data_IF_133207813587
#
_entry.id   IF_133207813587
#
_cell.length_a   1.000
_cell.length_b   1.000
_cell.length_c   1.000
_cell.angle_alpha   90.00
_cell.angle_beta   90.00
_cell.angle_gamma   90.00
#
_symmetry.space_group_name_H-M   'P 1'
#
loop_
_entity.id
_entity.type
_entity.pdbx_description
1 polymer ?
#
# COMPACT_ATOMS: atom_id res chain seq x y z
N UNK A 1 -82.82 -27.49 -14.89
CA UNK A 1 -82.23 -26.23 -13.86
C UNK A 1 -81.76 -27.01 -13.49
N UNK A 2 -80.44 -26.53 -14.25
CA UNK A 2 -78.88 -27.23 -13.50
C UNK A 2 -77.87 -26.06 -13.04
N UNK A 3 -77.58 -26.44 -11.84
CA UNK A 3 -76.94 -25.36 -11.02
C UNK A 3 -75.05 -25.31 -11.78
N UNK A 4 -74.92 -24.44 -12.21
CA UNK A 4 -73.51 -24.63 -12.46
C UNK A 4 -72.73 -23.98 -10.98
N UNK A 5 -71.93 -24.68 -10.70
CA UNK A 5 -71.11 -24.50 -9.51
C UNK A 5 -69.42 -24.22 -9.89
N UNK A 6 -69.45 -22.85 -10.37
CA UNK A 6 -68.00 -22.19 -10.29
C UNK A 6 -67.13 -22.20 -9.02
N UNK A 7 -66.23 -23.22 -9.51
CA UNK A 7 -65.24 -23.44 -8.36
C UNK A 7 -63.88 -22.45 -9.05
N UNK A 8 -63.60 -21.13 -7.91
CA UNK A 8 -62.58 -20.71 -7.81
C UNK A 8 -61.57 -21.28 -7.53
N UNK A 9 -60.60 -21.26 -8.32
CA UNK A 9 -59.52 -21.84 -7.61
C UNK A 9 -58.30 -20.53 -7.50
N UNK A 10 -58.23 -20.52 -6.56
CA UNK A 10 -57.02 -19.14 -6.42
C UNK A 10 -55.19 -19.64 -6.23
N UNK A 11 -55.09 -19.04 -7.03
CA UNK A 11 -54.11 -19.31 -7.21
C UNK A 11 -52.94 -17.97 -6.40
N UNK A 12 -52.91 -18.55 -5.48
CA UNK A 12 -51.99 -17.69 -4.21
C UNK A 12 -50.03 -17.61 -5.50
N UNK A 13 -50.21 -16.64 -5.71
CA UNK A 13 -48.57 -16.23 -6.33
C UNK A 13 -48.09 -15.40 -4.81
N UNK A 14 -46.99 -16.45 -4.37
CA UNK A 14 -46.12 -15.97 -3.37
C UNK A 14 -45.15 -15.93 -4.19
N UNK A 15 -45.06 -14.57 -4.43
CA UNK A 15 -43.88 -13.65 -4.71
C UNK A 15 -43.03 -13.44 -3.92
N UNK A 16 -41.98 -14.25 -3.95
CA UNK A 16 -40.33 -14.60 -3.23
C UNK A 16 -39.74 -13.16 -3.58
N UNK A 17 -40.17 -12.09 -3.02
CA UNK A 17 -38.85 -11.09 -2.77
C UNK A 17 -37.57 -11.72 -2.43
N UNK A 18 -36.76 -11.97 -3.40
CA UNK A 18 -35.37 -12.18 -3.62
C UNK A 18 -34.22 -10.80 -3.02
N UNK A 19 -34.77 -10.61 -2.02
CA UNK A 19 -33.69 -9.52 -1.43
C UNK A 19 -32.40 -9.89 -1.92
N UNK A 20 -32.35 -9.34 -3.71
CA UNK A 20 -30.82 -9.61 -4.13
C UNK A 20 -29.94 -8.40 -2.93
N UNK A 21 -29.30 -9.17 -1.77
CA UNK A 21 -28.88 -8.86 -0.48
C UNK A 21 -27.62 -8.20 -1.40
N UNK A 22 -27.04 -7.17 -1.93
CA UNK A 22 -25.79 -7.08 -2.78
C UNK A 22 -24.83 -7.39 -1.19
N UNK A 23 -24.31 -8.25 -1.55
CA UNK A 23 -23.21 -8.48 -0.61
C UNK A 23 -21.99 -7.60 -1.34
N UNK A 24 -21.74 -7.10 -0.55
CA UNK A 24 -20.39 -5.75 -0.61
C UNK A 24 -19.54 -6.92 -1.27
N UNK A 25 -18.96 -6.60 -2.31
CA UNK A 25 -17.85 -7.50 -2.75
C UNK A 25 -16.57 -6.30 -2.40
N UNK A 26 -15.47 -7.38 -1.33
CA UNK A 26 -14.27 -6.83 -0.83
C UNK A 26 -13.75 -6.53 -2.46
N UNK A 27 -13.21 -5.60 -2.97
CA UNK A 27 -11.89 -5.61 -3.78
C UNK A 27 -10.65 -6.38 -3.48
N UNK A 28 -9.27 -6.67 -4.24
CA UNK A 28 -8.29 -7.04 -3.87
C UNK A 28 -7.69 -6.51 -4.35
N UNK A 29 -6.88 -5.84 -3.80
CA UNK A 29 -5.66 -5.03 -4.54
C UNK A 29 -4.30 -6.49 -4.36
N UNK A 30 -4.24 -6.80 -6.19
CA UNK A 30 -3.43 -7.69 -6.18
C UNK A 30 -2.07 -7.16 -6.66
N UNK A 31 -1.40 -6.98 -5.25
CA UNK A 31 0.23 -7.01 -5.37
C UNK A 31 0.53 -8.56 -4.89
N UNK A 32 1.56 -9.08 -5.19
CA UNK A 32 1.75 -10.06 -4.45
C UNK A 32 2.88 -10.55 -3.55
N UNK A 33 2.56 -11.74 -2.57
CA UNK A 33 3.51 -11.97 -1.75
C UNK A 33 5.19 -11.82 -2.16
N UNK A 34 5.65 -12.13 -1.46
CA UNK A 34 7.78 -12.22 -1.54
C UNK A 34 7.98 -13.13 -1.00
N UNK A 35 9.28 -13.63 -1.77
CA UNK A 35 10.02 -15.00 -0.95
C UNK A 35 10.02 -14.45 0.93
N UNK A 36 9.52 -15.38 2.24
CA UNK A 36 9.25 -14.89 3.36
C UNK A 36 8.87 -14.29 3.82
N UNK A 37 7.47 -13.33 3.42
CA UNK A 37 6.71 -12.26 3.30
C UNK A 37 5.51 -12.16 2.78
N UNK A 38 4.56 -12.14 3.52
CA UNK A 38 3.22 -11.25 2.91
C UNK A 38 3.33 -9.95 3.21
N UNK A 39 2.43 -9.34 1.71
CA UNK A 39 2.60 -8.28 1.19
C UNK A 39 1.45 -7.36 1.75
N UNK A 40 1.51 -7.03 2.60
CA UNK A 40 -0.23 -6.63 3.71
C UNK A 40 -0.17 -4.96 3.15
N UNK A 41 -1.53 -4.69 2.95
CA UNK A 41 -1.99 -3.62 2.29
C UNK A 41 -2.34 -2.78 3.39
N UNK A 42 -1.25 -1.29 4.18
CA UNK A 42 -1.87 -0.77 4.84
C UNK A 42 -2.06 1.21 4.75
N UNK A 43 -3.23 1.28 5.57
CA UNK A 43 -3.59 2.79 5.81
C UNK A 43 -3.10 3.06 7.31
N UNK A 44 -1.87 3.86 7.39
CA UNK A 44 -1.43 4.22 9.18
C UNK A 44 -2.38 5.66 9.57
N UNK A 45 -3.10 6.76 8.36
CA UNK A 45 -3.53 7.74 8.80
C UNK A 45 -5.07 7.97 8.49
N UNK A 46 -6.01 7.97 9.03
CA UNK A 46 -7.32 7.85 8.79
C UNK A 46 -8.02 8.84 9.98
N UNK A 47 -9.43 9.36 9.80
CA UNK A 47 -10.00 10.18 10.93
C UNK A 47 -11.20 9.68 10.90
N UNK A 48 -12.00 9.89 11.97
CA UNK A 48 -13.05 9.88 12.32
C UNK A 48 -14.30 11.16 12.74
N UNK A 49 -15.59 10.85 12.80
CA UNK A 49 -16.30 12.25 13.52
C UNK A 49 -15.81 12.49 15.00
N UNK A 50 -15.00 11.88 15.70
CA UNK A 50 -14.01 12.21 16.85
C UNK A 50 -12.92 13.03 16.86
N UNK A 51 -12.90 13.59 15.61
CA UNK A 51 -11.95 14.61 15.04
C UNK A 51 -12.07 15.43 14.48
N UNK A 52 -11.51 15.68 13.42
CA UNK A 52 -12.01 16.23 11.64
C UNK A 52 -12.37 15.76 10.81
N UNK A 53 -12.68 14.27 11.01
CA UNK A 53 -13.10 13.15 10.04
C UNK A 53 -14.86 13.20 10.25
N UNK A 54 -15.33 13.15 8.89
CA UNK A 54 -16.73 13.20 8.56
C UNK A 54 -17.68 11.78 8.81
N UNK A 55 -16.77 10.39 9.00
CA UNK A 55 -17.26 9.01 9.00
C UNK A 55 -17.43 8.59 10.61
N UNK A 56 -18.67 7.85 10.78
CA UNK A 56 -17.87 6.85 12.30
C UNK A 56 -16.82 5.67 12.00
N UNK A 57 -16.58 5.29 13.15
CA UNK A 57 -15.02 4.59 13.35
C UNK A 57 -15.49 3.13 12.77
N UNK A 58 -16.36 2.86 12.52
CA UNK A 58 -16.68 1.36 11.77
C UNK A 58 -16.90 1.53 10.70
N UNK A 59 -17.36 2.72 9.90
CA UNK A 59 -17.37 3.02 8.65
C UNK A 59 -15.90 2.87 8.03
N UNK A 60 -15.28 3.41 8.61
CA UNK A 60 -13.51 3.33 8.44
C UNK A 60 -13.19 2.13 8.22
N UNK A 61 -13.26 1.04 8.94
CA UNK A 61 -13.33 -0.60 8.87
C UNK A 61 -13.89 -0.95 7.65
N UNK A 62 -15.23 -0.77 7.78
CA UNK A 62 -15.75 -1.26 5.71
C UNK A 62 -15.60 -1.01 4.63
N UNK A 63 -14.90 0.37 4.94
CA UNK A 63 -14.14 1.49 3.73
C UNK A 63 -13.00 0.71 3.26
N UNK A 64 -11.85 0.06 4.57
CA UNK A 64 -10.65 -0.83 4.59
C UNK A 64 -10.83 -1.69 3.67
N UNK A 65 -11.66 -2.80 4.80
CA UNK A 65 -12.35 -4.02 3.84
C UNK A 65 -13.25 -3.83 2.32
N UNK A 66 -13.79 -3.28 2.34
CA UNK A 66 -14.43 -3.18 0.66
C UNK A 66 -12.86 -3.14 -0.36
N UNK A 67 -12.36 -1.71 0.21
CA UNK A 67 -11.15 -1.46 -0.61
C UNK A 67 -9.88 -2.42 -0.94
N UNK A 68 -9.82 -3.39 0.04
CA UNK A 68 -8.71 -4.29 0.18
C UNK A 68 -7.90 -4.31 1.15
N UNK A 69 -8.46 -3.30 2.15
CA UNK A 69 -6.95 -3.00 2.95
C UNK A 69 -6.66 -4.59 3.75
N UNK A 70 -5.63 -4.65 4.49
CA UNK A 70 -5.13 -5.62 5.49
C UNK A 70 -5.12 -4.82 6.79
N UNK A 71 -4.64 -3.90 6.92
CA UNK A 71 -4.49 -2.83 7.74
C UNK A 71 -4.99 -1.38 8.00
N UNK A 72 -5.58 -0.93 9.48
CA UNK A 72 -5.78 0.09 9.50
C UNK A 72 -5.44 0.82 10.37
N UNK A 73 -5.34 2.00 10.85
CA UNK A 73 -5.56 2.84 11.96
C UNK A 73 -6.32 3.93 11.92
N UNK A 74 -6.75 4.21 13.05
CA UNK A 74 -7.59 5.28 13.07
C UNK A 74 -7.28 6.28 14.14
N UNK A 75 -6.35 7.43 13.53
CA UNK A 75 -5.43 7.81 14.05
C UNK A 75 -6.46 9.57 14.63
N UNK A 76 -7.18 9.75 15.01
CA UNK A 76 -8.00 10.96 15.52
C UNK A 76 -6.44 11.67 16.60
N UNK A 77 -6.75 12.94 16.56
CA UNK A 77 -5.52 14.02 17.28
C UNK A 77 -6.05 13.59 18.85
N UNK A 78 -4.98 13.60 19.38
CA UNK A 78 -5.87 13.62 20.86
C UNK A 78 -5.69 15.36 21.51
N UNK A 79 -6.80 15.19 22.54
CA UNK A 79 -7.36 16.69 23.05
C UNK A 79 -8.32 17.04 21.95
N UNK A 80 -8.65 16.41 20.74
CA UNK A 80 -9.66 16.96 19.91
C UNK A 80 -11.02 16.48 20.55
N UNK A 81 -11.41 16.67 21.61
CA UNK A 81 -12.68 16.14 22.02
C UNK A 81 -14.03 16.67 21.66
N UNK A 82 -14.33 15.69 20.33
CA UNK A 82 -16.10 15.88 20.02
C UNK A 82 -16.65 15.22 20.97
N UNK A 83 -16.73 14.00 21.48
CA UNK A 83 -17.18 13.66 22.52
C UNK A 83 -17.65 14.14 23.86
N UNK A 84 -18.43 13.82 24.60
CA UNK A 84 -18.50 14.83 26.11
C UNK A 84 -17.72 13.74 26.98
N UNK A 85 -17.06 12.38 26.74
CA UNK A 85 -15.86 11.91 27.52
C UNK A 85 -15.09 11.94 27.28
N UNK A 86 -14.17 12.11 26.08
CA UNK A 86 -12.78 13.22 26.31
C UNK A 86 -11.73 11.88 26.08
N UNK A 87 -12.75 10.82 25.75
CA UNK A 87 -11.99 9.63 26.01
C UNK A 87 -11.49 8.91 23.95
N UNK A 88 -9.80 9.63 24.40
CA UNK A 88 -8.82 9.76 23.02
C UNK A 88 -8.44 8.21 22.26
N UNK A 89 -9.15 6.95 22.91
CA UNK A 89 -9.39 5.73 22.75
C UNK A 89 -10.25 5.34 21.79
N UNK A 90 -11.38 6.29 22.00
CA UNK A 90 -12.67 5.92 21.53
C UNK A 90 -13.26 5.09 20.28
N UNK A 91 -12.11 5.67 19.06
CA UNK A 91 -12.30 5.58 17.73
C UNK A 91 -11.92 3.93 17.38
N UNK A 92 -10.68 3.58 18.24
CA UNK A 92 -10.18 2.37 18.19
C UNK A 92 -11.41 1.29 19.01
N UNK A 93 -12.10 1.37 20.12
CA UNK A 93 -12.55 0.90 20.71
C UNK A 93 -13.77 0.66 19.83
N UNK A 94 -14.33 1.68 19.32
CA UNK A 94 -15.98 1.54 18.43
C UNK A 94 -15.51 0.78 17.29
N UNK A 95 -14.38 0.58 16.55
CA UNK A 95 -13.47 0.26 15.12
C UNK A 95 -13.67 -1.28 15.61
N UNK A 96 -12.48 -1.70 16.86
CA UNK A 96 -11.99 -2.59 16.56
C UNK A 96 -13.07 -4.89 16.83
N UNK A 97 -14.29 -4.29 17.86
CA UNK A 97 -14.92 -5.69 17.36
C UNK A 97 -15.68 -5.66 16.13
N UNK A 98 -15.92 -4.77 15.36
CA UNK A 98 -15.84 -4.97 13.76
C UNK A 98 -14.51 -5.88 12.98
N UNK A 99 -13.61 -4.81 13.40
CA UNK A 99 -12.43 -4.93 12.72
C UNK A 99 -12.09 -6.43 12.39
N UNK A 100 -12.04 -7.02 13.83
CA UNK A 100 -11.80 -8.14 14.60
C UNK A 100 -13.07 -9.47 13.81
N UNK A 101 -14.33 -9.01 13.88
CA UNK A 101 -15.38 -10.04 12.84
C UNK A 101 -14.85 -10.16 11.19
N UNK A 102 -14.49 -8.57 10.98
CA UNK A 102 -14.50 -9.07 9.51
C UNK A 102 -13.08 -9.41 8.89
N UNK A 103 -11.73 -9.55 9.90
CA UNK A 103 -10.66 -9.86 9.52
C UNK A 103 -9.58 -8.73 9.06
N UNK A 104 -9.67 -7.79 9.66
CA UNK A 104 -9.03 -5.99 9.16
C UNK A 104 -7.85 -6.13 10.76
N UNK A 105 -7.17 -6.12 10.21
CA UNK A 105 -5.72 -5.82 11.25
C UNK A 105 -6.22 -4.09 11.98
N UNK A 106 -6.49 -4.12 12.94
CA UNK A 106 -6.53 -2.64 13.43
C UNK A 106 -5.90 -1.99 14.27
N UNK A 107 -4.77 -1.21 13.75
CA UNK A 107 -3.52 -0.75 14.63
C UNK A 107 -4.36 0.34 16.13
N UNK A 108 -4.07 0.35 17.28
CA UNK A 108 -4.35 1.51 18.10
C UNK A 108 -3.66 2.48 17.97
N UNK A 109 -3.65 4.04 17.13
CA UNK A 109 -2.92 5.02 17.17
C UNK A 109 -3.79 6.29 17.37
N UNK A 110 -3.13 7.44 17.20
CA UNK A 110 -3.64 8.72 17.75
C UNK A 110 -2.54 9.79 16.95
N UNK A 111 -2.77 10.42 16.72
CA UNK A 111 -2.11 12.24 16.24
C UNK A 111 -1.91 12.94 17.14
N UNK A 112 -0.48 14.08 17.32
CA UNK A 112 -0.24 14.93 18.13
C UNK A 112 0.19 15.86 16.60
N UNK A 113 -1.06 17.23 16.81
CA UNK A 113 -0.53 17.99 16.02
C UNK A 113 0.06 19.27 16.53
N UNK A 114 1.26 19.68 16.19
CA UNK A 114 2.28 20.60 16.35
C UNK A 114 2.60 21.31 14.98
N UNK A 115 3.10 22.64 15.62
CA UNK A 115 3.14 23.42 13.90
C UNK A 115 5.44 23.21 14.32
N UNK A 116 5.59 23.16 12.69
CA UNK A 116 7.75 23.13 12.46
C UNK A 116 7.78 23.95 13.16
N UNK A 117 8.97 23.54 14.56
CA UNK A 117 9.19 22.23 14.51
C UNK A 117 8.84 21.83 15.74
N UNK A 118 8.10 20.57 15.82
CA UNK A 118 8.78 19.25 15.32
C UNK A 118 8.15 18.76 13.95
N UNK A 119 6.63 19.13 13.41
CA UNK A 119 5.44 19.09 13.06
C UNK A 119 4.47 17.96 13.46
N UNK A 120 3.90 17.51 13.03
CA UNK A 120 3.04 16.85 13.13
C UNK A 120 3.62 15.18 12.93
N UNK A 121 3.27 14.39 14.50
CA UNK A 121 4.03 13.29 14.76
C UNK A 121 2.36 12.23 14.87
N UNK A 122 2.32 10.97 14.00
CA UNK A 122 1.63 9.84 14.45
C UNK A 122 2.27 9.06 15.33
N UNK A 123 1.42 7.74 16.46
CA UNK A 123 1.57 7.14 17.17
C UNK A 123 0.87 6.19 16.93
N UNK A 124 1.66 4.77 16.44
CA UNK A 124 1.12 3.57 16.42
C UNK A 124 1.46 1.97 17.31
N UNK A 125 0.43 1.67 17.96
CA UNK A 125 0.58 0.39 18.90
C UNK A 125 0.64 1.18 20.17
N UNK A 126 -0.12 2.10 20.36
CA UNK A 126 0.44 2.55 21.68
C UNK A 126 -1.42 2.04 22.56
N UNK A 127 -0.87 2.03 23.81
CA UNK A 127 -1.29 0.90 24.60
C UNK A 127 -2.84 1.89 25.33
N UNK A 128 -2.83 2.74 25.32
CA UNK A 128 -3.40 3.96 26.15
C UNK A 128 -3.59 5.43 25.28
N UNK A 129 -4.02 6.01 24.25
CA UNK A 129 -3.96 7.39 23.81
C UNK A 129 -4.05 8.43 24.94
N UNK A 130 -5.20 8.02 26.11
CA UNK A 130 -5.37 9.55 26.86
C UNK A 130 -4.31 9.94 28.06
N UNK A 131 -2.70 8.79 28.15
CA UNK A 131 -2.24 9.07 28.91
C UNK A 131 -1.04 10.11 27.93
N UNK A 132 -1.71 10.51 26.50
CA UNK A 132 -0.61 11.29 25.27
C UNK A 132 -0.89 12.75 25.68
N UNK A 133 -2.16 13.00 26.01
CA UNK A 133 -2.69 14.10 26.51
C UNK A 133 -1.98 15.04 27.49
N UNK A 134 -0.83 15.91 27.23
CA UNK A 134 -0.31 16.62 28.33
C UNK A 134 -0.14 17.56 27.79
N UNK A 135 0.13 18.52 28.74
CA UNK A 135 0.57 20.39 28.18
C UNK A 135 1.83 20.25 27.53
N UNK A 136 3.12 19.45 28.86
CA UNK A 136 4.21 19.71 27.69
C UNK A 136 4.20 18.28 26.58
N UNK A 137 4.26 18.91 25.35
CA UNK A 137 4.35 17.88 23.99
C UNK A 137 5.32 16.61 24.58
N UNK A 138 6.67 17.09 24.70
CA UNK A 138 7.44 15.93 24.98
C UNK A 138 7.24 15.22 25.56
N UNK A 139 6.99 15.34 27.27
CA UNK A 139 6.06 14.38 27.97
C UNK A 139 5.40 13.04 27.12
N UNK A 140 4.53 13.70 26.23
CA UNK A 140 3.45 12.93 25.29
C UNK A 140 4.47 11.66 24.66
N UNK A 141 5.52 12.74 23.87
CA UNK A 141 6.26 11.72 23.05
C UNK A 141 7.13 10.85 23.89
N UNK A 142 7.59 10.98 25.10
CA UNK A 142 8.19 10.29 26.03
C UNK A 142 7.20 8.82 26.46
N UNK A 143 6.10 9.01 27.15
CA UNK A 143 4.70 8.70 27.39
C UNK A 143 4.38 7.25 26.02
N UNK A 144 4.34 8.00 24.91
CA UNK A 144 3.94 7.29 24.01
C UNK A 144 5.46 6.04 23.41
N UNK A 145 6.70 6.78 23.74
CA UNK A 145 7.94 5.37 23.36
C UNK A 145 7.36 4.93 24.71
N UNK A 146 7.56 4.87 25.73
CA UNK A 146 7.61 4.02 26.96
C UNK A 146 6.67 2.81 26.68
N UNK A 147 4.67 3.30 25.82
CA UNK A 147 4.08 2.33 25.56
C UNK A 147 4.71 1.66 24.58
N UNK A 148 5.73 1.97 23.87
CA UNK A 148 6.30 0.79 22.58
C UNK A 148 5.63 1.49 21.28
N UNK A 149 5.18 2.53 21.41
CA UNK A 149 4.62 2.78 19.84
C UNK A 149 5.81 3.06 18.82
N UNK A 150 5.57 2.74 17.38
CA UNK A 150 5.79 3.40 16.35
C UNK A 150 5.85 4.83 16.26
N UNK A 151 6.54 5.25 15.87
CA UNK A 151 5.94 7.07 15.86
C UNK A 151 6.94 7.16 14.37
N UNK A 152 5.86 8.14 13.45
CA UNK A 152 6.60 8.56 12.41
C UNK A 152 6.06 10.21 12.01
N UNK A 153 7.05 10.91 11.64
CA UNK A 153 6.48 12.49 10.88
C UNK A 153 5.92 12.26 9.80
N UNK A 154 4.14 12.87 9.90
CA UNK A 154 3.60 12.95 9.24
C UNK A 154 3.43 14.51 8.49
N UNK A 155 2.79 14.34 7.43
CA UNK A 155 2.52 15.64 6.64
C UNK A 155 3.95 16.91 7.08
N UNK A 156 4.37 16.29 6.09
CA UNK A 156 6.15 17.14 6.04
C UNK A 156 6.08 18.31 4.80
N UNK A 157 4.54 18.74 4.43
CA UNK A 157 4.58 19.85 3.46
C UNK A 157 5.27 21.19 4.33
N UNK A 158 4.83 21.51 5.66
CA UNK A 158 6.15 22.72 6.02
C UNK A 158 7.24 22.64 5.87
N UNK A 159 8.09 22.02 5.38
CA UNK A 159 9.63 21.31 5.29
C UNK A 159 10.00 22.08 4.25
N UNK A 160 10.79 23.03 3.97
CA UNK A 160 11.41 23.86 2.66
C UNK A 160 13.09 23.59 2.52
N UNK A 161 13.33 22.55 3.71
CA UNK A 161 14.72 22.01 3.23
C UNK A 161 14.86 20.73 4.08
N UNK A 162 15.89 19.80 3.29
CA UNK A 162 16.52 18.86 3.56
C UNK A 162 17.55 18.58 4.61
N UNK A 163 17.30 19.60 5.51
CA UNK A 163 18.17 19.59 7.11
C UNK A 163 16.99 19.31 8.30
N UNK A 164 17.57 18.61 8.91
CA UNK A 164 16.75 18.71 10.03
C UNK A 164 16.84 19.56 11.13
N UNK A 165 15.88 19.67 11.55
CA UNK A 165 15.46 21.37 12.93
C UNK A 165 15.92 19.93 13.99
N UNK A 166 16.87 21.01 14.84
CA UNK A 166 16.90 20.90 16.36
C UNK A 166 16.13 19.97 16.92
N UNK A 167 14.47 20.25 17.03
CA UNK A 167 13.35 19.22 17.56
C UNK A 167 13.33 18.39 17.39
N UNK A 168 13.89 18.01 15.91
CA UNK A 168 13.62 16.64 14.80
C UNK A 168 14.80 15.74 15.22
N UNK A 169 16.17 16.31 15.25
CA UNK A 169 17.31 15.76 15.50
C UNK A 169 16.84 15.37 16.89
N UNK A 170 16.55 15.88 18.32
CA UNK A 170 16.20 15.38 19.15
C UNK A 170 15.98 13.88 19.66
N UNK A 171 14.67 14.52 18.55
CA UNK A 171 13.21 13.11 18.82
C UNK A 171 14.15 11.84 17.86
N UNK A 172 15.13 12.11 17.13
CA UNK A 172 16.30 10.98 16.49
C UNK A 172 17.06 10.34 17.55
N UNK A 173 17.67 11.63 18.11
CA UNK A 173 18.85 10.97 19.05
C UNK A 173 17.79 10.03 20.07
N UNK A 174 17.23 10.30 20.90
CA UNK A 174 15.88 9.96 21.51
C UNK A 174 15.92 8.53 20.71
N UNK A 175 15.71 8.35 19.55
CA UNK A 175 14.96 7.35 19.24
C UNK A 175 13.67 7.17 19.65
N UNK A 176 13.10 7.83 19.32
CA UNK A 176 11.61 8.35 19.36
C UNK A 176 10.84 8.30 17.85
N UNK A 177 11.91 9.25 17.22
CA UNK A 177 11.58 9.42 15.56
C UNK A 177 11.68 8.12 14.82
N UNK A 178 10.92 7.54 14.22
CA UNK A 178 11.02 6.29 13.39
C UNK A 178 10.59 5.87 12.07
N UNK A 179 10.06 7.19 11.64
CA UNK A 179 9.88 6.91 10.17
C UNK A 179 9.08 8.25 10.20
N UNK A 180 9.22 8.04 8.80
CA UNK A 180 8.78 10.20 7.85
C UNK A 180 7.79 9.18 6.53
N UNK A 181 6.32 9.91 6.66
CA UNK A 181 5.66 9.74 5.67
C UNK A 181 6.08 10.46 4.25
N UNK A 182 6.12 10.05 3.32
CA UNK A 182 6.90 10.44 1.93
C UNK A 182 5.34 11.01 1.36
N UNK A 183 3.83 10.28 1.20
CA UNK A 183 3.45 10.49 0.25
C UNK A 183 2.10 10.55 1.24
N UNK A 184 1.37 11.58 0.69
CA UNK A 184 0.06 11.72 2.00
C UNK A 184 -1.04 12.23 0.82
N UNK A 185 -2.08 11.93 0.73
CA UNK A 185 -3.49 12.04 0.07
C UNK A 185 -2.81 11.59 -1.32
N UNK A 186 -2.91 12.91 -2.18
CA UNK A 186 -2.37 13.07 -3.17
C UNK A 186 -1.32 14.11 -3.66
N UNK A 187 -0.08 13.95 -2.61
CA UNK A 187 1.27 14.78 -2.47
C UNK A 187 1.81 13.74 -2.30
N UNK A 188 3.29 13.95 -2.99
CA UNK A 188 4.36 13.37 -2.83
C UNK A 188 5.55 14.41 -2.16
N UNK A 189 6.25 14.26 -1.14
CA UNK A 189 7.29 14.60 -0.42
C UNK A 189 8.47 14.66 -0.31
N UNK A 190 9.26 14.79 -1.92
CA UNK A 190 10.66 14.37 -2.07
C UNK A 190 11.69 15.15 -1.29
N UNK A 191 11.37 15.81 -0.26
CA UNK A 191 12.51 16.58 0.49
C UNK A 191 12.52 15.29 1.69
N UNK A 192 11.02 15.44 2.23
CA UNK A 192 10.44 14.14 3.27
C UNK A 192 11.51 12.89 3.01
N UNK A 193 11.10 12.44 1.80
CA UNK A 193 12.12 10.88 1.01
C UNK A 193 13.64 10.83 1.66
N UNK A 194 13.88 12.07 0.46
CA UNK A 194 15.32 12.33 1.35
C UNK A 194 16.23 12.56 2.39
N UNK A 195 15.49 13.38 3.26
CA UNK A 195 15.19 12.74 5.02
C UNK A 195 15.13 11.65 5.42
N UNK A 196 14.37 10.71 5.30
CA UNK A 196 14.06 9.88 5.56
C UNK A 196 15.14 8.78 5.02
N UNK A 197 15.91 8.88 4.18
CA UNK A 197 16.89 8.36 3.39
C UNK A 197 18.69 8.42 4.10
N UNK A 198 18.64 9.66 4.07
CA UNK A 198 19.64 9.87 5.48
C UNK A 198 19.86 9.41 6.42
N UNK A 199 18.80 9.32 7.34
CA UNK A 199 18.78 8.75 9.09
C UNK A 199 18.33 7.32 8.68
N UNK A 200 18.01 6.73 7.78
CA UNK A 200 17.70 5.45 7.55
C UNK A 200 16.27 4.75 8.64
N UNK A 201 15.50 5.63 8.10
CA UNK A 201 14.24 5.63 8.36
C UNK A 201 12.97 5.01 7.88
N UNK A 202 12.27 4.40 8.32
CA UNK A 202 10.60 3.99 7.45
C UNK A 202 10.00 5.06 6.68
N UNK A 203 9.91 4.65 5.36
CA UNK A 203 8.66 5.13 4.69
C UNK A 203 7.85 4.59 5.22
N UNK A 204 6.55 5.97 5.19
CA UNK A 204 4.99 5.68 4.98
C UNK A 204 4.19 6.70 3.89
N UNK A 205 3.10 5.65 3.53
CA UNK A 205 1.95 6.90 2.74
C UNK A 205 0.83 6.56 3.88
N UNK A 206 -0.20 7.43 3.49
CA UNK A 206 -1.12 7.64 4.56
C UNK A 206 -2.40 8.70 3.48
N UNK A 207 -3.39 7.93 3.77
CA UNK A 207 -4.61 8.78 2.93
C UNK A 207 -5.09 10.28 3.74
N UNK A 208 -4.69 10.29 4.89
CA UNK A 208 -4.88 11.30 5.67
C UNK A 208 -6.80 12.12 5.49
N UNK A 209 -7.64 10.40 5.80
CA UNK A 209 -8.58 10.47 5.01
C UNK A 209 -9.98 11.02 5.85
N UNK A 210 -10.73 12.03 5.83
CA UNK A 210 -12.02 12.84 6.52
C UNK A 210 -13.11 12.44 6.13
N UNK A 211 -13.15 12.52 4.95
CA UNK A 211 -14.54 12.25 4.57
C UNK A 211 -15.00 10.70 4.17
N UNK A 212 -15.55 10.35 3.55
CA UNK A 212 -16.39 9.24 2.97
C UNK A 212 -14.77 8.78 1.66
N UNK A 213 -14.31 7.56 1.63
CA UNK A 213 -13.20 6.51 1.09
C UNK A 213 -14.05 7.20 -0.90
N UNK A 214 -15.38 6.86 -0.65
CA UNK A 214 -15.98 7.15 -2.19
C UNK A 214 -15.96 7.85 -2.83
N UNK A 215 -16.06 8.85 -2.25
CA UNK A 215 -15.41 10.33 -2.35
C UNK A 215 -14.09 10.95 -2.64
N UNK A 216 -13.31 10.70 -1.85
CA UNK A 216 -11.98 10.97 -1.76
C UNK A 216 -11.41 10.47 -2.54
N UNK A 217 -11.23 8.73 -3.02
CA UNK A 217 -11.04 8.31 -3.75
C UNK A 217 -11.39 7.69 -5.07
N UNK A 218 -13.00 8.39 -5.75
CA UNK A 218 -13.90 7.72 -6.32
C UNK A 218 -12.86 7.02 -7.97
N UNK A 219 -11.83 7.93 -8.45
CA UNK A 219 -11.53 7.28 -9.25
C UNK A 219 -10.08 6.15 -9.18
N UNK A 220 -9.20 6.81 -7.91
CA UNK A 220 -8.08 5.84 -8.01
C UNK A 220 -8.24 5.26 -6.40
N UNK A 221 -7.48 4.45 -6.00
CA UNK A 221 -7.33 3.64 -4.71
C UNK A 221 -6.14 4.61 -3.91
N UNK A 222 -6.86 4.90 -2.69
CA UNK A 222 -5.90 5.05 -1.73
C UNK A 222 -4.77 5.03 -2.00
N UNK A 223 -3.45 6.55 -1.14
CA UNK A 223 -2.09 5.89 -0.66
C UNK A 223 -2.70 4.94 -0.10
N UNK A 224 -1.11 3.51 0.08
CA UNK A 224 -1.42 2.58 0.97
C UNK A 224 0.89 2.42 1.65
N UNK A 225 0.88 2.13 2.24
CA UNK A 225 2.18 1.26 2.63
C UNK A 225 1.96 -0.10 2.61
N UNK A 226 2.47 -0.61 1.65
CA UNK A 226 2.70 -2.10 1.75
C UNK A 226 4.09 -2.50 2.81
N UNK A 227 3.47 -3.34 3.58
CA UNK A 227 4.30 -3.61 4.80
C UNK A 227 4.57 -5.21 4.46
N UNK A 228 5.93 -5.42 4.53
CA UNK A 228 6.76 -6.83 3.89
C UNK A 228 6.49 -7.41 5.43
N UNK A 229 5.36 -7.94 5.91
CA UNK A 229 5.34 -9.03 7.54
C UNK A 229 5.91 -10.43 6.56
N UNK A 230 5.75 -10.87 8.24
CA UNK A 230 6.30 -12.45 8.28
C UNK A 230 5.08 -13.46 8.29
N UNK A 231 4.00 -12.69 8.96
CA UNK A 231 2.55 -13.11 9.35
C UNK A 231 1.29 -12.11 9.10
N UNK A 232 0.27 -12.50 9.03
CA UNK A 232 -0.71 -11.11 9.46
C UNK A 232 -1.23 -11.27 11.01
N UNK A 233 -0.50 -10.03 11.31
CA UNK A 233 -0.65 -9.54 12.81
C UNK A 233 0.07 -8.62 13.02
N UNK A 234 -0.30 -7.85 13.96
CA UNK A 234 -0.35 -6.52 14.62
C UNK A 234 1.11 -6.37 14.83
N UNK A 235 1.40 -7.39 15.41
CA UNK A 235 2.78 -7.77 16.27
C UNK A 235 4.04 -7.73 14.75
N UNK A 236 3.57 -8.54 13.88
CA UNK A 236 4.35 -8.46 12.76
C UNK A 236 4.30 -7.17 12.14
N UNK A 237 3.61 -6.46 11.65
CA UNK A 237 3.54 -5.13 11.39
C UNK A 237 4.27 -4.08 11.75
N UNK A 238 4.22 -4.61 13.48
CA UNK A 238 4.77 -4.00 13.89
C UNK A 238 6.76 -3.76 13.87
N UNK A 239 6.76 -5.06 14.08
CA UNK A 239 7.95 -5.40 13.63
C UNK A 239 8.79 -4.96 12.01
N UNK A 240 7.88 -5.01 11.40
CA UNK A 240 8.14 -5.00 9.77
C UNK A 240 8.07 -3.33 9.86
N UNK A 241 7.61 -2.92 10.34
CA UNK A 241 8.20 -1.15 10.54
C UNK A 241 9.05 -0.63 11.24
N UNK A 242 9.74 -1.32 12.31
CA UNK A 242 10.71 -1.15 13.02
C UNK A 242 11.73 -1.84 12.18
N UNK A 243 12.06 -2.52 11.09
CA UNK A 243 12.94 -3.48 9.96
C UNK A 243 12.86 -2.36 8.70
N UNK A 244 11.91 -1.44 8.73
CA UNK A 244 12.15 -0.53 7.34
C UNK A 244 11.26 -1.41 6.24
N UNK A 245 10.86 -2.66 6.25
CA UNK A 245 10.18 -3.34 5.62
C UNK A 245 8.98 -2.89 4.86
N UNK A 246 8.67 -1.80 3.70
CA UNK A 246 8.18 -1.19 3.81
C UNK A 246 8.13 -0.88 2.45
N UNK A 247 7.13 0.29 1.41
CA UNK A 247 7.27 0.28 0.62
C UNK A 247 5.76 1.28 0.30
N UNK A 248 5.14 2.47 -0.64
CA UNK A 248 4.86 2.67 -0.40
C UNK A 248 4.29 2.77 -2.14
N UNK A 249 2.32 2.62 -2.00
CA UNK A 249 1.85 2.58 -3.12
C UNK A 249 0.84 3.16 -3.50
N UNK A 250 0.38 3.94 -4.47
CA UNK A 250 -0.20 5.34 -5.19
C UNK A 250 -0.26 5.39 -6.79
N UNK A 251 -1.57 5.12 -7.10
CA UNK A 251 -1.26 5.35 -9.01
C UNK A 251 -1.17 3.73 -9.49
N UNK A 252 -0.04 3.85 -9.71
CA UNK A 252 0.51 3.24 -10.82
C UNK A 252 2.05 3.34 -10.38
N UNK A 253 2.54 3.61 -9.35
CA UNK A 253 3.78 3.69 -8.92
C UNK A 253 4.04 2.93 -7.59
N UNK A 254 4.62 2.09 -7.22
CA UNK A 254 5.60 2.00 -6.04
C UNK A 254 6.75 2.84 -5.92
N UNK A 255 7.14 3.35 -4.32
CA UNK A 255 8.64 3.33 -4.38
C UNK A 255 9.07 2.69 -2.92
N UNK A 256 9.94 2.32 -2.86
CA UNK A 256 10.53 1.49 -2.22
C UNK A 256 12.20 0.96 -2.15
N UNK A 257 12.39 0.34 -1.24
CA UNK A 257 14.28 -0.65 -1.18
C UNK A 257 13.96 -1.59 -2.04
N UNK A 258 14.55 -1.53 -3.02
CA UNK A 258 15.11 -2.50 -4.01
C UNK A 258 15.24 -4.37 -3.32
N UNK A 259 15.51 -3.63 -2.31
CA UNK A 259 15.67 -5.32 -1.80
C UNK A 259 13.94 -6.61 -1.85
N UNK A 260 12.80 -5.37 -1.41
CA UNK A 260 11.92 -5.81 -1.77
C UNK A 260 11.05 -5.60 -2.91
N UNK A 261 11.33 -3.94 -3.48
CA UNK A 261 10.53 -4.28 -5.04
C UNK A 261 10.76 -4.71 -5.97
N UNK A 262 12.02 -5.56 -6.11
CA UNK A 262 12.71 -6.45 -7.16
C UNK A 262 11.73 -7.77 -6.97
N UNK A 263 11.32 -8.54 -6.01
CA UNK A 263 10.63 -9.35 -5.73
C UNK A 263 9.09 -9.29 -5.82
N UNK A 264 8.70 -8.01 -5.47
CA UNK A 264 7.14 -7.64 -6.47
C UNK A 264 7.45 -7.41 -7.33
N UNK A 265 8.42 -7.05 -8.25
CA UNK A 265 8.05 -7.06 -9.57
C UNK A 265 7.77 -8.61 -10.52
N UNK A 266 9.06 -9.15 -9.80
CA UNK A 266 9.75 -10.97 -10.47
C UNK A 266 8.08 -11.61 -10.40
N UNK A 267 7.41 -11.59 -9.14
CA UNK A 267 6.65 -12.06 -8.41
C UNK A 267 5.01 -11.83 -9.27
N UNK A 268 4.90 -10.24 -9.86
CA UNK A 268 3.82 -10.05 -10.49
C UNK A 268 4.00 -10.82 -11.79
N UNK A 269 4.94 -11.21 -12.85
CA UNK A 269 5.02 -11.46 -13.81
C UNK A 269 5.52 -13.03 -13.79
N UNK A 270 4.73 -13.84 -15.16
CA UNK A 270 5.10 -14.20 -15.53
C UNK A 270 5.62 -14.63 -16.96
N UNK A 271 6.93 -15.06 -17.28
CA UNK A 271 7.24 -15.25 -18.72
C UNK A 271 6.94 -16.58 -19.12
N UNK A 272 6.08 -17.10 -20.52
CA UNK A 272 5.57 -18.04 -20.80
C UNK A 272 6.41 -18.11 -22.49
N UNK A 273 7.70 -18.57 -21.88
CA UNK A 273 8.30 -19.01 -23.38
C UNK A 273 8.05 -19.64 -24.42
N UNK A 274 7.80 -19.95 -25.33
CA UNK A 274 7.91 -20.84 -26.72
C UNK A 274 9.08 -21.91 -26.45
N UNK A 275 9.02 -23.37 -27.24
CA UNK A 275 9.92 -24.20 -27.20
C UNK A 275 10.89 -23.67 -28.61
N UNK A 276 10.61 -22.43 -29.12
CA UNK A 276 11.47 -22.21 -30.27
C UNK A 276 12.88 -21.73 -29.92
N UNK A 277 13.87 -21.92 -30.73
CA UNK A 277 14.97 -21.51 -30.15
C UNK A 277 15.21 -19.77 -30.79
N UNK A 278 15.84 -19.15 -30.34
CA UNK A 278 16.26 -17.57 -31.55
C UNK A 278 17.52 -17.87 -32.35
N UNK A 279 17.83 -18.18 -33.46
CA UNK A 279 18.75 -18.42 -34.37
C UNK A 279 19.13 -17.10 -34.70
N UNK A 280 19.80 -17.09 -35.24
CA UNK A 280 20.33 -15.57 -36.48
C UNK A 280 19.68 -15.42 -37.35
N UNK A 281 19.00 -14.24 -37.56
CA UNK A 281 18.12 -13.74 -38.50
C UNK A 281 16.54 -14.55 -37.75
N UNK A 282 16.67 -15.25 -36.99
CA UNK A 282 15.45 -15.55 -37.04
C UNK A 282 14.39 -14.73 -35.46
N UNK A 283 12.97 -15.31 -35.17
CA UNK A 283 12.15 -14.09 -34.93
C UNK A 283 11.28 -15.67 -34.04
N UNK A 284 11.75 -14.74 -32.45
CA UNK A 284 11.30 -16.29 -31.39
C UNK A 284 10.48 -14.72 -30.81
N UNK A 285 8.95 -15.21 -30.35
CA UNK A 285 8.14 -14.54 -29.91
C UNK A 285 8.16 -15.30 -28.13
N UNK A 286 8.07 -14.51 -27.26
CA UNK A 286 7.71 -14.54 -25.94
C UNK A 286 6.80 -13.75 -25.54
N UNK A 287 5.92 -14.69 -24.54
CA UNK A 287 4.67 -13.76 -23.92
C UNK A 287 5.23 -13.36 -22.43
N UNK A 288 4.68 -12.44 -21.81
CA UNK A 288 4.82 -12.39 -20.42
C UNK A 288 3.17 -11.72 -19.69
N UNK A 289 3.07 -12.45 -18.67
CA UNK A 289 1.96 -12.04 -17.84
C UNK A 289 1.89 -11.71 -16.71
N UNK A 290 1.33 -10.40 -16.88
CA UNK A 290 1.01 -9.90 -15.54
C UNK A 290 -0.13 -9.98 -14.81
N UNK A 291 0.32 -10.90 -13.41
CA UNK A 291 -0.75 -11.57 -12.39
C UNK A 291 -1.44 -10.10 -11.38
N UNK A 292 -0.44 -9.16 -11.67
CA UNK A 292 -0.74 -7.98 -10.51
C UNK A 292 -1.69 -6.51 -10.91
N UNK A 293 -2.33 -5.68 -10.09
CA UNK A 293 -2.83 -5.06 -10.59
C UNK A 293 -2.41 -3.36 -11.13
N UNK A 294 -0.64 -4.07 -11.14
CA UNK A 294 0.06 -3.04 -11.37
C UNK A 294 0.35 -2.86 -12.47
N UNK A 295 0.40 -2.10 -14.00
CA UNK A 295 0.74 -1.86 -14.78
C UNK A 295 2.63 -1.78 -14.44
N UNK A 296 2.62 -2.31 -15.52
CA UNK A 296 4.57 -2.22 -15.88
C UNK A 296 5.57 -1.72 -16.70
N UNK A 297 5.64 -0.05 -16.71
CA UNK A 297 6.28 0.53 -17.68
C UNK A 297 8.14 0.45 -17.98
N UNK A 298 8.20 -0.81 -18.78
CA UNK A 298 9.86 -0.91 -18.96
C UNK A 298 10.19 -0.49 -20.07
N UNK A 299 11.34 0.54 -20.03
CA UNK A 299 12.57 0.89 -20.92
C UNK A 299 13.73 0.36 -21.21
N UNK A 300 14.07 0.06 -22.34
CA UNK A 300 15.59 -0.61 -22.45
C UNK A 300 16.72 -0.08 -21.46
N UNK A 301 17.22 -0.56 -20.90
CA UNK A 301 18.36 0.36 -20.83
C UNK A 301 19.91 0.20 -21.16
N UNK A 302 19.77 -1.03 -21.83
CA UNK A 302 21.13 -1.34 -22.65
C UNK A 302 20.83 -2.23 -23.90
N UNK A 303 21.40 -2.19 -25.52
CA UNK A 303 21.20 -3.45 -25.86
C UNK A 303 21.47 -5.16 -25.54
N UNK A 304 20.47 -5.54 -25.98
CA UNK A 304 20.95 -7.05 -25.66
C UNK A 304 22.08 -7.95 -26.72
N UNK A 305 22.66 -8.80 -26.44
CA UNK A 305 23.63 -9.14 -26.83
C UNK A 305 23.37 -10.58 -27.95
N UNK A 306 23.66 -9.96 -29.71
CA UNK A 306 23.27 -11.16 -30.20
C UNK A 306 21.77 -10.95 -30.79
N UNK A 307 21.00 -10.05 -29.91
CA UNK A 307 19.48 -10.16 -30.57
C UNK A 307 18.65 -8.74 -30.46
N UNK A 308 18.05 -8.20 -30.91
CA UNK A 308 17.03 -7.24 -30.61
C UNK A 308 16.28 -7.53 -30.04
N UNK A 309 15.28 -6.44 -28.73
CA UNK A 309 14.07 -6.51 -28.33
C UNK A 309 13.49 -4.89 -28.37
N UNK A 310 12.33 -5.05 -28.44
CA UNK A 310 11.45 -3.81 -28.08
C UNK A 310 11.92 -2.67 -27.14
N UNK A 311 12.23 -1.68 -27.53
CA UNK A 311 12.76 -0.47 -26.73
C UNK A 311 11.96 0.05 -25.02
N UNK A 312 10.67 -0.25 -25.77
CA UNK A 312 9.80 0.26 -24.71
C UNK A 312 8.90 -1.40 -24.20
N UNK A 313 8.12 -1.88 -23.29
CA UNK A 313 7.26 -2.66 -23.11
C UNK A 313 6.10 -2.12 -22.25
N UNK A 314 5.09 -2.53 -22.09
CA UNK A 314 3.91 -2.18 -21.02
C UNK A 314 3.34 -3.40 -20.94
N UNK A 315 3.43 -3.64 -19.63
CA UNK A 315 2.89 -4.63 -19.00
C UNK A 315 1.60 -4.75 -18.26
N UNK A 316 0.36 -4.52 -18.53
CA UNK A 316 -1.17 -4.40 -18.72
C UNK A 316 -1.60 -5.09 -17.11
N UNK A 317 -2.44 -4.89 -16.36
CA UNK A 317 -2.44 -5.18 -15.23
C UNK A 317 -3.67 -7.13 -15.75
N UNK A 318 -3.08 -8.18 -15.28
CA UNK A 318 -3.99 -9.15 -15.74
C UNK A 318 -3.84 -9.35 -17.11
N UNK A 319 -3.14 -8.68 -17.91
CA UNK A 319 -2.67 -9.33 -19.54
C UNK A 319 -1.56 -10.17 -19.46
N UNK A 320 -1.63 -10.48 -20.97
CA UNK A 320 -0.40 -10.81 -20.97
C UNK A 320 0.50 -10.23 -22.27
N UNK A 321 1.15 -10.08 -22.26
CA UNK A 321 1.75 -8.95 -23.82
C UNK A 321 2.89 -10.29 -24.56
N UNK A 322 2.86 -9.63 -25.78
CA UNK A 322 3.63 -10.71 -26.74
C UNK A 322 5.04 -9.74 -26.86
N UNK A 323 6.09 -10.15 -26.91
CA UNK A 323 7.50 -9.53 -27.16
C UNK A 323 8.38 -10.69 -27.86
N UNK A 324 8.43 -9.52 -29.21
CA UNK A 324 9.38 -10.27 -30.30
C UNK A 324 10.59 -10.27 -29.96
N UNK A 325 11.83 -11.15 -30.72
CA UNK A 325 13.18 -10.85 -30.26
C UNK A 325 13.60 -11.50 -31.52
N UNK A 326 14.51 -10.30 -31.97
CA UNK A 326 15.03 -11.06 -33.46
C UNK A 326 16.25 -11.02 -33.44
N UNK A 327 16.97 -12.32 -34.29
CA UNK A 327 18.28 -13.00 -34.20
C UNK A 327 19.37 -11.80 -34.80
N UNK A 328 20.28 -11.43 -34.18
CA UNK A 328 21.27 -10.95 -35.09
C UNK A 328 22.68 -11.52 -35.14
N UNK A 329 22.83 -12.75 -34.70
CA UNK A 329 23.97 -13.41 -34.90
C UNK A 329 24.18 -15.04 -34.77
N UNK A 330 24.62 -15.16 -35.62
CA UNK A 330 25.14 -16.82 -35.21
C UNK A 330 25.70 -17.19 -33.79
N UNK A 331 26.46 -16.58 -32.53
CA UNK A 331 27.03 -16.80 -31.23
C UNK A 331 25.42 -17.43 -30.65
N UNK A 332 24.19 -16.67 -31.02
CA UNK A 332 22.86 -17.42 -30.49
C UNK A 332 22.82 -18.46 -30.46
N UNK A 333 23.38 -19.55 -31.05
CA UNK A 333 23.38 -21.08 -31.21
C UNK A 333 23.75 -21.65 -29.89
N UNK A 334 24.80 -20.92 -29.08
CA UNK A 334 25.87 -21.66 -28.29
C UNK A 334 25.16 -20.63 -26.76
N UNK A 335 24.34 -19.69 -26.99
CA UNK A 335 23.36 -18.99 -25.92
C UNK A 335 22.26 -19.69 -25.00
N UNK A 336 22.80 -20.45 -24.09
CA UNK A 336 21.37 -20.60 -23.71
C UNK A 336 20.44 -20.29 -23.03
N UNK A 337 20.64 -19.22 -22.31
CA UNK A 337 20.14 -18.17 -21.84
C UNK A 337 20.23 -16.83 -22.25
N UNK A 338 18.83 -15.70 -22.80
CA UNK A 338 18.66 -14.64 -23.57
C UNK A 338 18.40 -14.05 -22.31
N UNK A 339 19.00 -12.62 -22.00
CA UNK A 339 19.20 -11.69 -21.41
C UNK A 339 18.63 -10.70 -21.48
N UNK A 340 17.45 -10.14 -21.16
CA UNK A 340 16.56 -8.51 -21.44
C UNK A 340 16.99 -7.81 -20.94
N UNK A 341 17.33 -6.54 -20.79
CA UNK A 341 18.28 -5.39 -20.05
C UNK A 341 17.27 -3.92 -19.71
N UNK A 342 15.97 -4.45 -18.80
CA UNK A 342 15.04 -3.18 -18.55
C UNK A 342 15.10 -2.71 -17.25
N UNK A 343 14.71 -1.42 -17.44
CA UNK A 343 14.39 -0.20 -16.37
C UNK A 343 12.55 -0.15 -16.08
N UNK A 344 12.33 -0.44 -15.09
CA UNK A 344 11.27 -0.23 -14.72
C UNK A 344 10.79 0.92 -14.16
N UNK A 345 10.41 1.70 -14.85
CA UNK A 345 9.65 3.53 -14.68
C UNK A 345 9.06 3.81 -13.29
N UNK A 346 8.12 2.93 -13.27
CA UNK A 346 7.49 3.07 -11.81
C UNK A 346 7.45 2.24 -10.75
N UNK A 347 8.19 1.47 -10.73
CA UNK A 347 8.77 1.25 -9.82
C UNK A 347 10.16 2.24 -9.03
N UNK A 348 10.16 2.89 -8.31
CA UNK A 348 11.24 3.58 -7.83
C UNK A 348 11.71 3.42 -6.53
N UNK A 349 13.17 2.76 -6.87
CA UNK A 349 14.05 3.02 -5.61
C UNK A 349 14.27 4.12 -4.73
N UNK A 350 14.99 3.95 -3.63
CA UNK A 350 15.35 4.82 -2.27
C UNK A 350 16.35 5.93 -3.03
N UNK A 351 16.80 5.77 -4.28
CA UNK A 351 17.66 6.47 -4.76
C UNK A 351 16.77 7.47 -5.93
N UNK A 352 16.08 7.56 -5.87
CA UNK A 352 14.83 8.04 -6.98
C UNK A 352 15.04 8.01 -8.32
N UNK A 353 15.05 6.33 -8.33
CA UNK A 353 15.58 6.00 -9.72
C UNK A 353 14.87 4.64 -10.36
N UNK A 354 14.00 4.64 -11.49
CA UNK A 354 13.46 3.33 -11.43
C UNK A 354 14.03 2.13 -11.49
N UNK A 355 13.36 0.88 -11.65
CA UNK A 355 14.23 0.00 -11.16
C UNK A 355 14.88 -1.01 -12.18
N UNK A 356 15.96 -0.85 -12.35
CA UNK A 356 16.88 -1.75 -13.11
C UNK A 356 16.40 -3.62 -13.08
N UNK A 357 16.06 -4.00 -14.05
CA UNK A 357 15.53 -6.06 -13.73
C UNK A 357 16.42 -6.32 -14.97
N UNK A 358 16.81 -8.13 -14.78
CA UNK A 358 17.46 -8.28 -15.92
C UNK A 358 16.36 -9.50 -16.35
N UNK A 359 16.01 -10.03 -17.40
CA UNK A 359 14.93 -11.39 -17.77
C UNK A 359 15.62 -11.68 -18.45
N UNK A 360 15.41 -13.28 -17.53
CA UNK A 360 16.33 -14.52 -18.48
C UNK A 360 15.29 -15.24 -18.86
N UNK A 361 15.28 -15.32 -20.58
CA UNK A 361 14.55 -16.28 -21.31
C UNK A 361 15.49 -17.32 -21.81
N UNK A 362 14.98 -18.65 -21.75
CA UNK A 362 15.36 -19.87 -21.68
C UNK A 362 15.74 -19.94 -23.61
N UNK A 363 16.98 -20.25 -24.03
CA UNK A 363 16.74 -20.19 -25.38
C UNK A 363 17.43 -21.40 -25.98
N UNK A 364 16.61 -22.92 -25.59
CA UNK A 364 16.93 -23.99 -25.41
C UNK A 364 15.79 -24.83 -26.01
#
# INVERSE_FOLDING_TARGET
MTNLKIVLSGCLFVIINVLSSSAQTRKEISIPNIPGYYTLKCDFQTHSIFSDGEVWPTVRIQEAWREGLDVIAITDPVGYHKDVTGNNNRSYEIARPLADQIGIIIIRGTEIYKQMPPGHLLFLFIKNANLLERENWWESYKEAKDQGAFIFWSNPEEQKSSFWLPEQIRLLDEGILKGVEIYKHDRYFPIAEKMANQRNLTILAGSDMKGSSGLEFSEKHRPVTLVFATEKSESAVKEALLKQRTAIYFGDTIIGNEKFIVPVFKNSIKIINNNKKLEDQGLKQICIHNNSDMPFYLHRRQPSVGFSCPEDIILKPHLTTAVDLVGLSAELDQTPVLKLFYVVKNLITLKGKGLPVDLGISNK
#
